data_IF_380219875544
#
_entry.id   IF_380219875544
#
_cell.length_a   1.000
_cell.length_b   1.000
_cell.length_c   1.000
_cell.angle_alpha   90.00
_cell.angle_beta   90.00
_cell.angle_gamma   90.00
#
_symmetry.space_group_name_H-M   'P 1'
#
loop_
_entity.id
_entity.type
_entity.pdbx_description
1 polymer ?
#
# COMPACT_ATOMS: atom_id res chain seq x y z
N UNK A 1 13.58 17.26 22.89
CA UNK A 1 13.32 16.64 21.47
C UNK A 1 12.17 16.17 21.47
N UNK A 2 11.24 17.04 20.28
CA UNK A 2 10.26 16.44 19.84
C UNK A 2 10.04 15.38 19.03
N UNK A 3 9.36 14.18 19.28
CA UNK A 3 9.74 13.19 18.86
C UNK A 3 8.96 12.98 17.61
N UNK A 4 9.55 13.40 16.37
CA UNK A 4 8.88 13.31 14.64
C UNK A 4 7.67 12.48 14.54
N UNK A 5 6.74 12.78 14.99
CA UNK A 5 5.53 11.69 14.91
C UNK A 5 5.51 11.89 13.09
N UNK A 6 6.05 11.45 13.05
CA UNK A 6 5.53 10.70 11.04
C UNK A 6 4.11 10.18 11.03
N UNK A 7 3.43 11.32 10.67
CA UNK A 7 1.76 11.37 10.30
C UNK A 7 1.70 9.89 10.07
N UNK A 8 0.89 9.59 10.79
CA UNK A 8 0.33 7.99 10.81
C UNK A 8 -1.03 7.92 9.81
N UNK A 9 -0.51 8.34 8.69
CA UNK A 9 -1.56 8.37 6.95
C UNK A 9 -2.31 7.18 7.61
N UNK A 10 -3.66 6.78 7.94
CA UNK A 10 -4.04 5.91 8.37
C UNK A 10 -4.31 4.99 6.84
N UNK A 11 -3.21 4.69 6.46
CA UNK A 11 -3.28 4.14 4.75
C UNK A 11 -2.52 2.64 4.95
N UNK A 12 -3.06 1.96 4.19
CA UNK A 12 -2.53 0.50 4.50
C UNK A 12 -2.81 -0.07 2.52
N UNK A 13 -1.91 -0.96 2.45
CA UNK A 13 -1.64 -1.50 1.29
C UNK A 13 -3.14 -2.52 0.95
N UNK A 14 -3.89 -3.17 0.17
CA UNK A 14 -5.10 -3.77 -0.27
C UNK A 14 -6.07 -2.49 0.72
N UNK A 15 -6.41 -1.58 1.30
CA UNK A 15 -6.88 -0.42 1.43
C UNK A 15 -7.81 -0.04 0.08
N UNK A 16 -9.15 -0.64 0.34
CA UNK A 16 -9.93 0.94 -1.09
C UNK A 16 -10.10 2.42 -0.52
N UNK A 17 -9.34 3.11 -1.81
CA UNK A 17 -9.63 4.53 -2.10
C UNK A 17 -10.44 4.87 -2.98
N UNK A 18 -10.74 5.97 -3.27
CA UNK A 18 -11.14 6.98 -4.26
C UNK A 18 -10.15 8.39 -4.36
N UNK A 19 -9.95 8.39 -5.69
CA UNK A 19 -8.93 9.54 -6.13
C UNK A 19 -9.24 10.00 -7.00
N UNK A 20 -8.85 11.33 -7.82
CA UNK A 20 -9.14 12.02 -8.56
C UNK A 20 -7.80 12.37 -9.34
N UNK A 21 -7.94 11.94 -10.33
CA UNK A 21 -6.58 12.43 -11.67
C UNK A 21 -6.61 13.77 -11.58
N UNK A 22 -5.17 14.10 -11.40
CA UNK A 22 -4.74 15.43 -11.70
C UNK A 22 -4.02 15.53 -13.06
N UNK A 23 -2.71 14.81 -13.26
CA UNK A 23 -2.15 14.90 -14.54
C UNK A 23 -2.08 13.42 -14.93
N UNK A 24 -1.84 13.25 -16.40
CA UNK A 24 -1.02 12.45 -16.95
C UNK A 24 0.52 12.75 -16.91
N UNK A 25 1.12 11.57 -17.65
CA UNK A 25 2.42 11.78 -17.69
C UNK A 25 3.17 10.42 -18.75
N UNK A 26 4.16 9.90 -19.41
CA UNK A 26 4.56 8.91 -20.16
C UNK A 26 3.99 7.70 -19.70
N UNK A 27 4.07 7.68 -18.39
CA UNK A 27 4.45 6.54 -17.42
C UNK A 27 2.78 5.92 -16.42
N UNK A 28 1.79 7.23 -16.31
CA UNK A 28 0.74 6.75 -15.87
C UNK A 28 0.23 7.79 -15.39
N UNK A 29 0.02 8.15 -14.45
CA UNK A 29 -1.03 9.40 -13.43
C UNK A 29 -0.57 9.66 -11.81
N UNK A 30 -0.64 11.12 -11.68
CA UNK A 30 -0.75 11.58 -10.58
C UNK A 30 -1.96 11.59 -10.16
N UNK A 31 -2.44 11.29 -8.76
CA UNK A 31 -3.98 11.65 -8.40
C UNK A 31 -3.83 12.11 -6.84
N UNK A 32 -5.01 13.15 -6.20
CA UNK A 32 -5.07 13.19 -5.24
C UNK A 32 -6.13 12.00 -4.41
N UNK A 33 -5.89 11.54 -3.51
CA UNK A 33 -6.82 10.70 -2.52
C UNK A 33 -7.84 11.48 -2.13
N UNK A 34 -9.09 10.95 -1.73
CA UNK A 34 -10.27 11.52 -1.41
C UNK A 34 -9.73 11.52 0.11
N UNK A 35 -9.66 12.47 0.73
CA UNK A 35 -9.89 13.10 2.85
C UNK A 35 -8.23 12.91 2.94
N UNK A 36 -7.38 13.01 2.22
CA UNK A 36 -5.76 13.29 1.93
C UNK A 36 -5.62 14.86 1.56
N UNK A 37 -6.34 15.20 0.85
CA UNK A 37 -5.84 16.07 0.03
C UNK A 37 -4.90 17.42 0.92
N UNK A 38 -4.81 17.49 2.14
CA UNK A 38 -3.96 18.59 2.73
C UNK A 38 -2.73 17.75 3.71
N UNK A 39 -2.69 16.48 3.52
CA UNK A 39 -1.73 15.15 3.70
C UNK A 39 -0.03 15.24 2.94
N UNK A 40 0.80 15.61 3.75
CA UNK A 40 2.26 15.48 3.11
C UNK A 40 2.33 14.23 2.03
N UNK A 41 1.74 13.90 1.29
CA UNK A 41 1.93 12.58 0.33
C UNK A 41 1.97 13.06 -1.22
N UNK A 42 2.43 12.37 -1.64
CA UNK A 42 2.43 11.97 -3.21
C UNK A 42 1.54 10.07 -3.54
N UNK A 43 0.38 10.98 -4.59
CA UNK A 43 -0.12 9.52 -4.91
C UNK A 43 0.05 9.34 -6.94
N UNK A 44 0.48 8.08 -7.01
CA UNK A 44 0.20 7.85 -8.25
C UNK A 44 -0.01 6.57 -8.90
N UNK A 45 -0.71 6.07 -10.22
CA UNK A 45 -1.14 5.12 -11.05
C UNK A 45 -0.32 5.14 -12.29
N UNK A 46 0.57 3.64 -11.85
CA UNK A 46 1.85 3.36 -12.85
C UNK A 46 0.70 2.55 -14.24
N UNK A 47 0.53 3.50 -15.00
CA UNK A 47 -0.91 2.78 -16.11
C UNK A 47 0.31 1.68 -17.11
N UNK A 48 2.03 2.06 -17.02
CA UNK A 48 2.68 1.38 -17.77
C UNK A 48 2.77 -0.54 -17.40
N UNK A 49 3.23 -0.30 -16.07
CA UNK A 49 3.42 -1.61 -15.06
C UNK A 49 1.89 -2.44 -14.82
N UNK A 50 1.11 -1.76 -14.69
CA UNK A 50 -0.10 -2.04 -14.71
C UNK A 50 -1.09 -3.11 -16.01
N UNK A 51 -0.82 -2.32 -17.38
CA UNK A 51 -1.17 -2.74 -18.26
C UNK A 51 -1.13 -2.94 -19.82
N UNK A 52 0.40 -2.56 -19.65
CA UNK A 52 1.39 -3.26 -20.63
C UNK A 52 1.48 -4.25 -21.33
N UNK A 53 1.10 -5.43 -20.30
CA UNK A 53 1.24 -6.69 -20.17
C UNK A 53 -0.26 -7.11 -20.99
N UNK A 54 -1.13 -6.61 -20.93
CA UNK A 54 -2.63 -6.56 -21.35
C UNK A 54 -3.10 -5.75 -23.07
N UNK A 55 -2.27 -4.80 -23.26
CA UNK A 55 -1.71 -3.96 -24.28
C UNK A 55 -1.44 -5.04 -25.12
N UNK A 56 -1.62 -4.08 -27.08
CA UNK A 56 -0.64 -4.98 -27.71
C UNK A 56 0.06 -3.38 -28.15
N UNK A 57 -0.84 -2.24 -28.34
CA UNK A 57 0.03 -1.36 -29.22
C UNK A 57 0.33 0.21 -28.03
N UNK A 58 0.86 1.23 -28.25
CA UNK A 58 0.59 1.82 -27.38
C UNK A 58 -0.63 2.80 -27.49
N UNK A 59 -1.35 3.52 -28.17
CA UNK A 59 -2.83 3.89 -28.59
C UNK A 59 -4.04 2.82 -27.47
N UNK A 60 -3.57 1.52 -27.66
CA UNK A 60 -4.41 0.99 -26.76
C UNK A 60 -4.28 1.22 -25.02
N UNK A 61 -2.99 1.15 -24.75
CA UNK A 61 -2.30 1.94 -23.58
C UNK A 61 -2.98 3.47 -23.24
N UNK A 62 -3.06 4.18 -23.54
CA UNK A 62 -3.18 5.52 -23.82
C UNK A 62 -4.83 5.75 -23.82
N UNK A 63 -5.43 4.54 -24.39
CA UNK A 63 -6.78 4.41 -23.95
C UNK A 63 -7.70 4.49 -22.98
N UNK A 64 -6.80 3.24 -22.12
CA UNK A 64 -6.92 3.16 -20.66
C UNK A 64 -6.65 4.57 -19.48
N UNK A 65 -5.95 5.63 -19.71
CA UNK A 65 -5.61 6.57 -18.75
C UNK A 65 -6.88 7.09 -18.12
N UNK A 66 -7.51 7.03 -17.20
CA UNK A 66 -8.67 7.93 -16.80
C UNK A 66 -8.31 9.32 -17.65
N UNK A 67 -9.64 9.94 -17.75
CA UNK A 67 -9.46 11.24 -17.84
C UNK A 67 -9.17 11.93 -16.79
N UNK A 68 -8.37 13.31 -17.19
CA UNK A 68 -7.73 14.32 -15.99
C UNK A 68 -9.33 15.05 -15.23
N UNK A 69 -9.03 15.13 -13.53
CA UNK A 69 -10.70 15.93 -13.08
C UNK A 69 -11.27 14.31 -12.80
N UNK A 70 -11.07 13.22 -13.38
CA UNK A 70 -12.04 11.71 -13.15
C UNK A 70 -11.65 11.53 -11.77
N UNK A 71 -13.09 11.11 -11.46
CA UNK A 71 -12.70 10.43 -9.93
C UNK A 71 -12.63 8.78 -10.39
N UNK A 72 -11.55 8.07 -9.67
CA UNK A 72 -11.33 6.24 -9.36
C UNK A 72 -11.51 6.10 -8.49
N UNK A 73 -11.80 4.86 -8.55
CA UNK A 73 -11.70 3.64 -7.03
C UNK A 73 -10.36 2.71 -7.39
N UNK A 74 -9.52 2.74 -6.47
CA UNK A 74 -8.00 2.22 -6.80
C UNK A 74 -8.26 1.72 -5.51
N UNK A 75 -7.05 0.26 -4.86
CA UNK A 75 -6.35 -0.20 -4.30
C UNK A 75 -5.28 0.08 -3.74
N UNK A 76 -4.84 0.54 -2.62
CA UNK A 76 -3.65 0.81 -2.06
C UNK A 76 -2.35 -0.26 -2.95
N UNK A 77 -1.63 -0.31 -3.48
CA UNK A 77 -0.87 -1.29 -3.79
C UNK A 77 0.58 -1.23 -3.00
N UNK A 78 1.09 -0.04 -2.71
CA UNK A 78 2.55 -0.04 -1.79
C UNK A 78 2.42 1.58 -1.38
N UNK A 79 2.69 1.62 0.04
CA UNK A 79 3.50 2.74 0.67
C UNK A 79 4.61 2.92 0.73
N UNK A 80 5.34 4.03 0.05
CA UNK A 80 6.80 4.33 0.95
C UNK A 80 7.00 5.34 1.91
N UNK A 81 7.42 5.19 3.05
CA UNK A 81 7.90 6.04 3.97
C UNK A 81 9.02 6.84 4.29
N UNK A 82 10.14 6.21 3.24
CA UNK A 82 11.41 6.48 4.01
C UNK A 82 12.07 8.13 3.58
N UNK A 83 10.73 8.90 3.23
CA UNK A 83 11.53 10.39 3.14
C UNK A 83 10.13 10.72 3.25
N UNK A 84 9.57 12.44 3.65
CA UNK A 84 8.63 13.20 3.06
C UNK A 84 9.00 13.83 1.38
N UNK A 85 7.78 13.56 0.62
CA UNK A 85 6.21 13.07 0.76
C UNK A 85 5.74 12.28 1.18
N UNK A 86 5.21 11.05 1.59
CA UNK A 86 4.95 9.67 2.02
C UNK A 86 4.32 9.43 0.07
N UNK A 87 4.91 8.31 -0.36
CA UNK A 87 4.95 8.11 -1.96
C UNK A 87 3.46 6.88 -1.69
N UNK A 88 2.58 7.56 -2.31
CA UNK A 88 1.75 6.24 -2.36
C UNK A 88 1.28 5.57 -3.71
N UNK A 89 1.19 4.14 -4.28
CA UNK A 89 1.01 3.67 -5.03
C UNK A 89 0.07 3.10 -5.27
N UNK A 90 -1.39 3.61 -6.37
CA UNK A 90 -2.03 2.79 -6.47
C UNK A 90 -2.21 1.85 -7.36
N UNK A 91 -3.17 0.92 -7.80
CA UNK A 91 -3.97 0.09 -8.47
C UNK A 91 -5.63 0.02 -8.99
N UNK A 92 -5.64 0.08 -10.30
CA UNK A 92 -6.80 0.04 -10.72
C UNK A 92 -6.85 -1.30 -11.70
N UNK A 93 -6.53 -2.02 -11.23
CA UNK A 93 -6.52 -3.76 -11.83
C UNK A 93 -7.65 -4.45 -11.51
N UNK A 94 -8.84 -4.90 -12.23
CA UNK A 94 -9.80 -5.49 -11.17
C UNK A 94 -9.60 -6.51 -10.32
N UNK A 95 -8.53 -7.24 -10.60
CA UNK A 95 -8.24 -8.40 -9.67
C UNK A 95 -7.56 -7.86 -8.62
N UNK A 96 -6.54 -6.58 -8.39
CA UNK A 96 -5.82 -5.57 -7.41
C UNK A 96 -7.65 -5.12 -6.12
N UNK A 97 -8.40 -4.69 -6.75
CA UNK A 97 -9.48 -4.01 -6.37
C UNK A 97 -10.34 -4.99 -5.54
N UNK A 98 -10.44 -6.18 -6.30
CA UNK A 98 -11.55 -7.67 -5.36
C UNK A 98 -10.23 -7.99 -4.77
N UNK A 99 -9.17 -8.76 -4.60
CA UNK A 99 -8.35 -8.90 -3.66
C UNK A 99 -6.92 -8.55 -3.88
N UNK A 100 -5.84 -7.78 -3.69
CA UNK A 100 -4.46 -7.79 -3.46
C UNK A 100 -3.85 -8.19 -2.99
N UNK A 101 -3.03 -9.21 -3.86
CA UNK A 101 -1.94 -10.41 -3.36
C UNK A 101 -0.76 -9.94 -3.67
N UNK A 102 -0.23 -9.61 -1.96
CA UNK A 102 1.45 -9.10 -1.91
C UNK A 102 2.53 -10.55 -1.93
N UNK A 103 3.15 -10.41 -1.03
CA UNK A 103 4.08 -11.40 -1.25
C UNK A 103 4.79 -11.33 0.84
N UNK A 104 4.63 -12.19 1.40
CA UNK A 104 5.44 -12.27 2.71
C UNK A 104 6.84 -12.05 2.61
N UNK A 105 7.74 -10.85 3.59
CA UNK A 105 8.75 -10.65 3.46
C UNK A 105 9.63 -11.51 4.25
N UNK A 106 9.06 -12.40 4.50
CA UNK A 106 9.66 -13.23 5.74
C UNK A 106 9.64 -15.02 4.50
N UNK A 107 8.58 -15.34 4.28
CA UNK A 107 8.55 -16.70 3.53
C UNK A 107 8.44 -16.56 1.95
N UNK A 108 8.21 -15.56 1.38
CA UNK A 108 7.89 -14.98 -0.37
C UNK A 108 6.36 -15.21 -0.34
N UNK A 109 6.44 -16.29 0.17
CA UNK A 109 4.28 -16.89 -0.19
C UNK A 109 3.60 -16.00 -0.34
N UNK A 110 2.52 -16.25 -0.86
CA UNK A 110 1.51 -15.04 -1.31
C UNK A 110 0.75 -14.60 -0.06
N UNK A 111 0.01 -13.47 0.39
CA UNK A 111 -0.91 -13.10 1.42
C UNK A 111 -1.88 -12.21 0.60
N UNK A 112 -3.12 -12.36 0.85
CA UNK A 112 -4.02 -11.07 0.81
C UNK A 112 -3.23 -10.35 1.66
N UNK A 113 -3.70 -8.84 0.85
CA UNK A 113 -3.42 -7.06 1.99
C UNK A 113 -4.86 -7.13 1.82
N UNK A 114 -4.91 -5.64 3.31
CA UNK A 114 -5.55 -5.33 3.37
C UNK A 114 -6.67 -5.57 4.51
N UNK A 115 -7.66 -4.66 4.85
CA UNK A 115 -8.65 -4.75 5.92
C UNK A 115 -8.91 -6.39 6.19
N UNK A 116 -8.68 -6.85 7.60
CA UNK A 116 -9.71 -7.95 7.43
C UNK A 116 -8.96 -9.43 6.73
N UNK A 117 -7.51 -9.16 5.85
CA UNK A 117 -6.73 -9.63 5.44
C UNK A 117 -5.91 -10.90 5.74
N UNK A 118 -4.99 -11.88 5.25
CA UNK A 118 -4.17 -12.48 6.05
C UNK A 118 -3.15 -12.04 6.35
N UNK A 119 -2.83 -10.72 5.77
CA UNK A 119 -1.71 -10.09 6.36
C UNK A 119 -1.22 -9.35 7.47
N UNK A 120 -0.36 -9.14 8.34
CA UNK A 120 0.22 -8.08 9.00
C UNK A 120 0.69 -7.21 8.10
N UNK A 121 0.40 -5.55 8.11
CA UNK A 121 1.34 -4.98 7.89
C UNK A 121 1.78 -3.84 9.16
N UNK A 122 3.15 -3.58 9.28
CA UNK A 122 3.79 -3.19 10.46
C UNK A 122 4.67 -2.28 9.47
N UNK A 123 4.82 -0.91 10.64
CA UNK A 123 5.98 -0.05 10.15
C UNK A 123 7.29 0.03 11.37
N UNK A 124 8.09 -0.76 10.60
CA UNK A 124 9.49 -0.61 11.17
C UNK A 124 9.86 0.86 10.86
N UNK A 125 10.27 1.79 12.50
CA UNK A 125 10.65 2.87 12.54
C UNK A 125 12.11 3.42 13.03
N UNK A 126 13.06 4.12 12.04
CA UNK A 126 14.11 4.17 12.70
C UNK A 126 14.00 4.97 14.24
N UNK A 127 14.99 4.71 14.43
CA UNK A 127 15.15 5.64 16.41
C UNK A 127 15.40 6.85 16.01
N UNK A 128 16.40 7.20 15.02
CA UNK A 128 17.29 8.71 14.84
C UNK A 128 16.36 9.38 13.37
N UNK A 129 15.33 8.82 13.06
CA UNK A 129 14.59 8.96 11.61
C UNK A 129 13.58 9.53 11.52
N UNK A 130 12.63 9.97 10.86
CA UNK A 130 11.23 10.03 10.67
C UNK A 130 10.92 8.74 9.54
N UNK A 131 12.03 8.30 9.02
CA UNK A 131 11.67 7.11 7.86
C UNK A 131 11.10 6.21 8.41
N UNK A 132 10.15 5.27 7.91
CA UNK A 132 9.93 3.94 8.00
C UNK A 132 9.80 3.11 7.22
N UNK A 133 10.16 2.01 7.18
CA UNK A 133 9.86 1.04 6.41
C UNK A 133 8.60 0.06 7.08
N UNK A 134 7.95 -0.06 5.50
CA UNK A 134 6.52 -1.50 5.59
C UNK A 134 7.19 -2.51 5.40
N UNK A 135 6.82 -3.47 6.92
CA UNK A 135 7.11 -5.09 6.71
C UNK A 135 5.56 -5.33 6.18
N UNK A 136 5.57 -6.73 5.28
CA UNK A 136 4.12 -7.29 5.11
C UNK A 136 4.58 -8.57 4.91
N UNK A 137 3.72 -9.08 5.96
CA UNK A 137 4.07 -10.31 6.46
C UNK A 137 2.36 -11.46 7.00
N UNK A 138 2.75 -12.98 6.72
CA UNK A 138 1.79 -13.65 7.70
C UNK A 138 2.60 -13.41 9.01
N UNK A 139 0.65 -13.68 9.53
CA UNK A 139 0.94 -13.60 10.81
C UNK A 139 1.61 -14.67 11.94
N UNK A 140 1.97 -15.75 11.45
CA UNK A 140 2.62 -17.13 11.52
C UNK A 140 3.94 -16.80 11.80
N UNK A 141 4.34 -16.35 10.06
CA UNK A 141 5.32 -16.02 10.05
C UNK A 141 6.20 -14.85 10.87
N UNK A 142 5.49 -13.82 11.57
CA UNK A 142 6.06 -13.24 12.20
C UNK A 142 6.23 -13.81 14.13
N UNK A 143 5.11 -14.62 14.07
CA UNK A 143 4.86 -14.90 15.18
C UNK A 143 6.11 -15.91 15.37
N UNK A 144 6.65 -16.47 14.44
CA UNK A 144 7.97 -17.64 14.83
C UNK A 144 9.28 -16.73 14.99
N UNK A 145 8.88 -15.32 14.72
CA UNK A 145 10.19 -14.40 14.68
C UNK A 145 10.34 -14.00 15.82
N UNK A 146 9.41 -13.78 16.45
CA UNK A 146 9.00 -13.15 18.09
C UNK A 146 9.78 -13.99 18.81
N UNK A 147 10.96 -13.61 20.19
CA UNK A 147 11.35 -14.94 20.60
C UNK A 147 10.58 -15.53 21.73
N UNK A 148 11.05 -16.71 21.55
CA UNK A 148 9.79 -17.85 22.59
C UNK A 148 9.40 -17.61 23.83
N UNK A 149 10.26 -16.33 24.73
CA UNK A 149 9.81 -16.17 25.86
C UNK A 149 8.97 -15.05 25.67
N UNK A 150 8.76 -14.46 24.73
CA UNK A 150 7.85 -13.70 24.69
C UNK A 150 6.49 -14.05 24.44
N UNK A 151 5.64 -15.05 24.94
CA UNK A 151 4.62 -16.15 24.36
C UNK A 151 3.38 -15.15 24.36
N UNK A 152 3.62 -13.74 25.08
CA UNK A 152 2.55 -12.81 24.60
C UNK A 152 1.62 -12.01 23.72
N UNK A 153 3.42 -11.39 23.31
CA UNK A 153 3.46 -10.89 21.46
C UNK A 153 3.50 -12.16 20.62
N UNK A 154 4.04 -13.17 20.83
CA UNK A 154 3.72 -14.29 19.73
C UNK A 154 1.74 -14.82 19.67
N UNK A 155 1.18 -14.57 20.90
CA UNK A 155 -0.49 -14.89 20.93
C UNK A 155 -0.90 -13.33 20.09
N UNK A 156 -0.36 -12.33 20.46
CA UNK A 156 -0.79 -11.45 19.95
C UNK A 156 -0.59 -11.14 18.49
N UNK A 157 0.16 -11.60 17.87
CA UNK A 157 0.79 -11.46 16.30
C UNK A 157 -0.75 -12.60 15.60
N UNK A 158 -0.93 -13.78 16.74
CA UNK A 158 -1.58 -14.41 15.70
C UNK A 158 -3.01 -13.80 15.62
N UNK A 159 -3.60 -13.34 16.89
CA UNK A 159 -5.10 -12.67 16.52
C UNK A 159 -4.90 -11.02 16.94
N UNK A 160 -4.01 -10.28 16.48
CA UNK A 160 -4.36 -8.91 15.83
C UNK A 160 -5.28 -8.63 14.28
N UNK A 161 -5.88 -7.92 14.19
CA UNK A 161 -6.61 -7.73 12.86
C UNK A 161 -7.72 -8.94 12.82
N UNK A 162 -7.79 -9.96 13.53
CA UNK A 162 -8.88 -11.03 13.43
C UNK A 162 -10.32 -10.29 14.10
N UNK A 163 -11.10 -10.08 13.26
CA UNK A 163 -12.42 -10.06 13.95
C UNK A 163 -12.94 -11.31 15.35
N UNK A 164 -13.52 -11.30 16.59
CA UNK A 164 -13.71 -12.13 17.15
C UNK A 164 -14.42 -13.29 16.78
#
# INVERSE_FOLDING_TARGET
MERFETESLALMPGQRVGATVLAHHPWGVTVALDGYENARLSASIDMIAQFSSSTRTHDELLALFPPVGSRVDAVIEWITRWHAPVSVRLSLRPDDLEALVGRCDFCGEPLTLGPGGEALVLDSRSHDGPGSHTVVCHRRCLAERISPENGGERARALTIGKTP
#
